data_IF_409578906585
#
_entry.id   IF_409578906585
#
_cell.length_a   1.000
_cell.length_b   1.000
_cell.length_c   1.000
_cell.angle_alpha   90.00
_cell.angle_beta   90.00
_cell.angle_gamma   90.00
#
_symmetry.space_group_name_H-M   'P 1'
#
loop_
_entity.id
_entity.type
_entity.pdbx_description
1 polymer ?
#
# COMPACT_ATOMS: atom_id res chain seq x y z
N UNK A 1 -3.51 13.85 -2.44
CA UNK A 1 -4.11 12.98 -1.56
C UNK A 1 -3.29 12.27 -0.49
N UNK A 2 -3.54 12.71 0.46
CA UNK A 2 -2.71 12.37 1.83
C UNK A 2 -3.07 10.82 1.80
N UNK A 3 -2.29 9.90 2.23
CA UNK A 3 -3.01 8.37 2.66
C UNK A 3 -3.16 8.78 4.12
N UNK A 4 -4.65 8.35 4.43
CA UNK A 4 -5.13 8.62 5.40
C UNK A 4 -4.29 7.88 6.87
N UNK A 5 -3.83 6.97 6.11
CA UNK A 5 -3.30 5.44 7.42
C UNK A 5 -1.63 5.37 7.41
N UNK A 6 -0.86 6.24 6.72
CA UNK A 6 0.57 5.57 7.00
C UNK A 6 1.32 6.99 6.49
N UNK A 7 2.71 7.53 6.91
CA UNK A 7 3.75 8.22 6.43
C UNK A 7 5.03 7.61 6.03
N UNK A 8 5.33 8.20 4.73
CA UNK A 8 6.83 7.65 4.32
C UNK A 8 7.86 8.45 4.20
N UNK A 9 9.18 7.98 4.62
CA UNK A 9 10.38 8.38 5.17
C UNK A 9 11.61 7.48 4.57
N UNK A 10 12.02 8.49 3.55
CA UNK A 10 13.43 7.74 3.02
C UNK A 10 14.63 7.96 4.03
N UNK A 11 15.27 6.96 4.41
CA UNK A 11 16.49 6.63 5.12
C UNK A 11 17.30 5.64 4.60
N UNK A 12 18.45 5.69 5.53
CA UNK A 12 19.91 4.84 5.18
C UNK A 12 19.66 3.54 6.34
N UNK A 13 19.70 2.39 5.78
CA UNK A 13 20.19 1.39 6.81
C UNK A 13 21.37 0.82 7.60
N UNK A 14 21.87 0.25 8.23
CA UNK A 14 23.03 0.15 9.03
C UNK A 14 24.05 -0.46 7.53
N UNK A 15 23.60 -1.04 6.62
CA UNK A 15 24.68 -1.57 6.22
C UNK A 15 24.56 -0.75 4.29
N UNK A 16 24.15 0.35 4.78
CA UNK A 16 24.36 1.73 3.96
C UNK A 16 23.60 1.42 2.29
N UNK A 17 22.50 1.10 2.89
CA UNK A 17 21.29 0.91 1.30
C UNK A 17 20.32 1.81 1.48
N UNK A 18 19.80 2.61 0.78
CA UNK A 18 18.96 3.78 0.40
C UNK A 18 17.41 3.24 0.42
N UNK A 19 16.68 3.46 1.71
CA UNK A 19 15.34 2.81 1.75
C UNK A 19 14.21 3.47 1.89
N UNK A 20 12.74 3.03 1.64
CA UNK A 20 11.51 4.31 2.17
C UNK A 20 11.37 3.22 2.72
N UNK A 21 10.83 3.58 4.11
CA UNK A 21 10.02 2.99 5.09
C UNK A 21 8.89 3.85 5.64
N UNK A 22 7.81 3.03 5.32
CA UNK A 22 6.18 3.37 5.40
C UNK A 22 5.92 3.04 7.34
N UNK A 23 5.04 4.11 8.00
CA UNK A 23 4.87 4.10 9.27
C UNK A 23 3.54 4.53 9.57
N UNK A 24 2.77 3.03 9.97
CA UNK A 24 1.33 3.36 9.97
C UNK A 24 1.48 4.50 11.40
N UNK A 25 0.18 5.00 11.89
CA UNK A 25 -0.15 5.80 12.74
C UNK A 25 -0.39 4.99 13.47
N UNK A 26 0.02 5.40 15.04
CA UNK A 26 -0.41 4.67 16.20
C UNK A 26 -1.64 4.18 16.69
N UNK A 27 -2.64 5.15 16.20
CA UNK A 27 -3.78 4.99 16.83
C UNK A 27 -5.10 4.34 15.75
N UNK A 28 -4.29 3.83 14.74
CA UNK A 28 -4.98 3.80 13.09
C UNK A 28 -5.72 2.47 13.70
N UNK A 29 -5.39 1.75 13.75
CA UNK A 29 -5.73 0.36 14.12
C UNK A 29 -6.93 -0.34 15.63
N UNK A 30 -6.73 0.41 16.30
CA UNK A 30 -7.53 0.71 17.28
C UNK A 30 -8.97 1.26 16.98
N UNK A 31 -8.91 2.89 16.46
CA UNK A 31 -9.94 2.94 15.51
C UNK A 31 -10.69 2.75 14.75
N UNK A 32 -9.95 1.95 13.77
CA UNK A 32 -10.41 1.18 12.73
C UNK A 32 -11.38 -0.24 13.06
N UNK A 33 -10.84 -1.10 13.72
CA UNK A 33 -12.23 -1.39 14.61
C UNK A 33 -13.01 -1.10 15.35
N UNK A 34 -13.09 -0.36 15.88
CA UNK A 34 -14.42 0.79 16.54
C UNK A 34 -15.02 1.54 15.73
N UNK A 35 -14.37 1.74 14.61
CA UNK A 35 -15.20 2.42 13.61
C UNK A 35 -16.15 1.43 12.61
N UNK A 36 -15.07 -0.10 12.62
CA UNK A 36 -15.91 -0.94 11.41
C UNK A 36 -17.25 -1.29 12.52
N UNK A 37 -16.90 -1.73 13.92
CA UNK A 37 -18.47 -2.06 14.54
C UNK A 37 -19.56 -1.36 14.71
N UNK A 38 -18.86 0.19 14.67
CA UNK A 38 -19.80 1.30 15.10
C UNK A 38 -20.99 1.23 13.64
N UNK A 39 -20.00 0.88 12.31
CA UNK A 39 -20.53 0.74 10.58
C UNK A 39 -21.58 -0.59 10.91
N UNK A 40 -21.02 -1.76 11.20
CA UNK A 40 -21.54 -2.76 11.22
C UNK A 40 -23.35 -2.42 11.78
N UNK A 41 -23.23 -2.15 13.15
CA UNK A 41 -24.41 -1.59 13.68
C UNK A 41 -25.71 -0.84 13.01
N UNK A 42 -24.67 0.73 12.73
CA UNK A 42 -25.35 1.41 11.85
C UNK A 42 -26.06 0.25 10.53
N UNK A 43 -25.29 -0.16 10.00
CA UNK A 43 -25.92 -0.59 9.04
C UNK A 43 -27.27 -1.90 9.12
N UNK A 44 -27.04 -2.70 10.22
CA UNK A 44 -27.89 -3.35 10.82
C UNK A 44 -29.63 -3.00 11.01
N UNK A 45 -29.39 -1.17 10.79
CA UNK A 45 -30.27 -1.23 11.44
C UNK A 45 -31.18 -0.10 10.00
N UNK A 46 -30.46 -0.12 8.87
CA UNK A 46 -30.82 0.14 7.78
C UNK A 46 -32.27 -0.42 7.32
N UNK A 47 -32.43 -1.67 7.37
CA UNK A 47 -33.00 -2.82 6.90
C UNK A 47 -34.18 -2.30 7.52
N UNK A 48 -34.74 -2.10 9.10
CA UNK A 48 -35.92 -1.30 9.56
C UNK A 48 -36.45 -0.38 9.16
N UNK A 49 -35.79 0.69 7.84
CA UNK A 49 -36.59 2.17 7.77
C UNK A 49 -35.99 1.55 5.62
N UNK A 50 -35.65 1.11 5.40
CA UNK A 50 -35.51 0.70 4.42
C UNK A 50 -35.06 -0.91 3.94
N UNK A 51 -36.25 -1.72 3.89
CA UNK A 51 -35.76 -3.44 3.53
C UNK A 51 -35.28 -3.75 2.54
N UNK A 52 -35.62 -3.35 1.13
CA UNK A 52 -34.83 -3.52 0.22
C UNK A 52 -33.24 -3.02 -0.32
N UNK A 53 -32.71 -2.75 0.95
CA UNK A 53 -31.71 -1.68 1.30
C UNK A 53 -30.24 -2.47 1.98
N UNK A 54 -29.79 -3.64 1.37
CA UNK A 54 -28.23 -4.38 1.73
C UNK A 54 -26.93 -3.97 1.12
N UNK A 55 -26.23 -3.31 2.14
CA UNK A 55 -25.07 -2.56 2.26
C UNK A 55 -24.35 -3.59 3.00
N UNK A 56 -24.68 -4.97 3.52
CA UNK A 56 -23.45 -5.60 4.71
C UNK A 56 -22.54 -5.76 3.87
N UNK A 57 -22.76 -6.29 2.87
CA UNK A 57 -21.80 -6.76 1.75
C UNK A 57 -20.41 -6.15 1.50
N UNK A 58 -21.39 -4.63 1.65
CA UNK A 58 -20.33 -4.00 1.11
C UNK A 58 -19.01 -3.36 2.15
N UNK A 59 -19.84 -3.26 3.15
CA UNK A 59 -18.84 -3.09 4.82
C UNK A 59 -18.09 -4.28 5.22
N UNK A 60 -18.48 -5.91 4.74
CA UNK A 60 -17.51 -6.86 5.13
C UNK A 60 -16.43 -6.65 3.97
N UNK A 61 -16.80 -6.41 2.59
CA UNK A 61 -15.61 -6.29 1.31
C UNK A 61 -14.80 -5.07 1.98
N UNK A 62 -14.91 -3.79 2.16
CA UNK A 62 -14.22 -2.86 2.92
C UNK A 62 -13.38 -3.25 4.19
N UNK A 63 -14.07 -3.23 5.02
CA UNK A 63 -13.32 -4.17 6.32
C UNK A 63 -11.79 -5.62 6.05
N UNK A 64 -12.51 -6.41 5.29
CA UNK A 64 -11.30 -6.90 4.54
C UNK A 64 -10.16 -6.27 3.68
N UNK A 65 -10.59 -5.59 3.08
CA UNK A 65 -9.38 -4.68 2.29
C UNK A 65 -8.63 -3.77 3.34
N UNK A 66 -9.44 -3.04 4.15
CA UNK A 66 -8.80 -1.74 5.08
C UNK A 66 -7.61 -3.04 6.57
N UNK A 67 -8.39 -3.84 6.25
CA UNK A 67 -7.78 -4.96 7.73
C UNK A 67 -6.43 -5.37 6.83
N UNK A 68 -6.41 -5.89 5.19
CA UNK A 68 -4.84 -5.86 4.69
C UNK A 68 -4.01 -4.84 4.79
N UNK A 69 -4.45 -3.94 4.09
CA UNK A 69 -3.57 -2.58 3.89
C UNK A 69 -3.39 -1.97 5.81
N UNK A 70 -3.69 -2.55 6.50
CA UNK A 70 -3.15 -2.41 7.88
C UNK A 70 -2.32 -3.87 8.43
N UNK A 71 -1.99 -4.63 7.37
CA UNK A 71 -1.16 -5.31 7.90
C UNK A 71 0.16 -5.51 6.53
N UNK A 72 1.34 -4.92 7.05
CA UNK A 72 2.63 -4.44 6.03
C UNK A 72 2.75 -5.82 5.66
N UNK A 73 3.31 -6.96 6.30
CA UNK A 73 3.59 -8.30 5.87
C UNK A 73 3.01 -8.63 5.03
N UNK A 74 1.57 -8.40 5.10
CA UNK A 74 0.76 -9.04 3.54
C UNK A 74 1.56 -8.38 2.19
N UNK A 75 1.48 -6.91 2.49
CA UNK A 75 2.11 -5.78 1.81
C UNK A 75 3.47 -6.41 1.05
N UNK A 76 4.15 -6.50 2.30
CA UNK A 76 5.58 -7.59 1.91
C UNK A 76 5.50 -8.55 1.27
N UNK A 77 4.56 -9.53 1.67
CA UNK A 77 4.03 -10.80 1.00
C UNK A 77 3.53 -10.56 -0.73
N UNK A 78 3.47 -9.79 -1.12
CA UNK A 78 2.74 -9.23 -1.97
C UNK A 78 3.26 -8.85 -2.87
N UNK A 79 4.39 -7.67 -2.48
CA UNK A 79 5.09 -7.17 -3.24
C UNK A 79 6.62 -8.66 -4.09
N UNK A 80 6.92 -9.68 -3.20
CA UNK A 80 8.14 -10.39 -3.21
C UNK A 80 7.08 -11.38 -4.52
N UNK A 81 5.50 -11.52 -4.40
CA UNK A 81 4.73 -12.18 -5.43
C UNK A 81 5.07 -11.74 -6.47
N UNK A 82 4.52 -10.26 -6.33
CA UNK A 82 4.17 -9.25 -7.60
C UNK A 82 5.89 -9.22 -8.58
N UNK A 83 6.80 -9.48 -7.65
CA UNK A 83 8.41 -9.74 -8.29
C UNK A 83 8.57 -10.55 -9.30
N UNK A 84 8.23 -12.18 -8.45
CA UNK A 84 8.10 -12.81 -9.25
C UNK A 84 7.02 -13.57 -10.55
N UNK A 85 5.94 -12.65 -10.65
CA UNK A 85 4.98 -12.74 -11.53
C UNK A 85 5.24 -11.90 -12.62
N UNK A 86 5.97 -10.84 -12.13
CA UNK A 86 6.30 -10.14 -13.59
C UNK A 86 8.08 -9.93 -13.62
N UNK A 87 8.49 -11.18 -13.69
CA UNK A 87 9.98 -11.60 -13.61
C UNK A 87 10.50 -11.76 -15.58
N UNK A 88 8.87 -12.15 -15.76
CA UNK A 88 9.41 -12.18 -17.25
C UNK A 88 9.53 -10.66 -18.06
N UNK A 89 8.42 -9.61 -17.21
CA UNK A 89 8.81 -8.64 -17.76
C UNK A 89 10.22 -7.65 -17.64
N UNK A 90 11.23 -8.24 -17.26
CA UNK A 90 12.83 -8.37 -16.91
C UNK A 90 12.52 -7.19 -15.64
N UNK A 91 11.71 -7.70 -14.70
CA UNK A 91 11.79 -7.19 -12.83
C UNK A 91 12.75 -7.64 -12.67
N UNK A 92 13.65 -6.50 -11.94
CA UNK A 92 15.22 -7.41 -11.27
C UNK A 92 16.54 -7.27 -12.61
N UNK A 93 15.91 -6.67 -13.88
CA UNK A 93 17.29 -6.21 -14.89
C UNK A 93 17.29 -4.68 -15.10
N UNK A 94 18.25 -4.00 -14.97
CA UNK A 94 18.66 -2.82 -15.11
C UNK A 94 17.81 -1.68 -16.56
N UNK A 95 17.76 -2.54 -17.42
CA UNK A 95 16.91 -2.16 -18.78
C UNK A 95 15.78 -2.64 -19.06
N UNK A 96 15.16 -3.30 -17.63
CA UNK A 96 13.55 -4.06 -17.58
C UNK A 96 12.49 -2.68 -17.47
N UNK A 97 11.78 -2.84 -18.68
CA UNK A 97 10.16 -2.04 -18.44
C UNK A 97 9.53 -1.97 -17.37
N UNK A 98 9.41 -2.75 -16.41
CA UNK A 98 8.98 -3.01 -14.99
C UNK A 98 9.92 -2.98 -13.87
N UNK A 99 10.11 -2.54 -13.12
CA UNK A 99 10.58 -2.57 -11.67
C UNK A 99 10.22 -2.93 -11.03
N UNK A 100 10.15 -3.57 -9.42
CA UNK A 100 9.34 -3.94 -8.12
C UNK A 100 10.38 -3.94 -7.12
N UNK A 101 10.61 -2.85 -6.12
CA UNK A 101 11.11 -2.62 -5.30
C UNK A 101 11.34 -4.25 -4.47
N UNK A 102 12.61 -4.44 -3.91
CA UNK A 102 12.77 -5.21 -2.93
C UNK A 102 13.01 -5.24 -1.70
N UNK A 103 11.70 -6.07 -0.52
CA UNK A 103 11.46 -5.78 0.38
C UNK A 103 12.54 -6.24 1.68
N UNK A 104 12.74 -5.17 2.75
CA UNK A 104 13.69 -6.03 4.07
C UNK A 104 12.80 -6.50 4.56
N UNK A 105 12.78 -8.17 4.61
CA UNK A 105 12.10 -8.69 5.43
C UNK A 105 12.66 -8.38 6.94
N UNK A 106 13.69 -8.28 7.34
CA UNK A 106 14.50 -7.78 8.74
C UNK A 106 14.01 -6.74 8.99
N UNK A 107 13.36 -5.50 8.30
CA UNK A 107 13.13 -4.09 8.77
C UNK A 107 11.80 -4.02 8.77
N UNK A 108 11.04 -4.92 8.25
CA UNK A 108 9.43 -5.02 8.31
C UNK A 108 9.16 -6.02 9.48
N UNK A 109 7.74 -5.23 9.75
CA UNK A 109 6.17 -5.33 10.50
C UNK A 109 5.47 -4.93 10.64
N UNK A 110 4.19 -5.96 11.19
CA UNK A 110 2.90 -5.43 10.62
C UNK A 110 2.90 -3.78 10.52
N UNK A 111 3.37 -2.82 11.16
CA UNK A 111 3.12 -1.53 11.23
C UNK A 111 4.49 -1.12 10.74
N UNK A 112 5.32 -1.20 10.04
CA UNK A 112 6.45 -0.46 9.30
C UNK A 112 7.30 -1.22 8.01
N UNK A 113 6.95 -0.95 7.22
CA UNK A 113 7.55 -1.80 5.70
C UNK A 113 8.45 -0.59 5.39
N UNK A 114 9.69 -1.87 4.97
CA UNK A 114 11.04 -1.26 4.80
C UNK A 114 11.55 -2.22 2.86
N UNK A 115 11.30 -1.05 2.29
CA UNK A 115 11.53 -1.29 0.79
C UNK A 115 12.46 -0.43 0.09
N UNK A 116 12.99 -0.91 -0.90
CA UNK A 116 13.54 -0.31 -2.04
C UNK A 116 13.55 1.48 -2.22
N UNK A 117 14.09 2.44 -1.90
CA UNK A 117 14.05 3.61 -2.31
C UNK A 117 14.49 3.70 -4.08
N UNK A 118 13.26 4.08 -4.42
CA UNK A 118 12.76 4.63 -5.86
C UNK A 118 13.24 5.89 -6.20
N UNK A 119 13.66 6.74 -6.99
CA UNK A 119 13.61 7.99 -7.38
C UNK A 119 13.08 8.15 -8.79
N UNK A 120 11.68 8.10 -8.85
CA UNK A 120 11.04 8.16 -10.09
C UNK A 120 9.96 9.05 -10.17
N UNK A 121 9.38 9.61 -11.06
CA UNK A 121 8.48 10.53 -11.56
C UNK A 121 7.02 9.65 -11.38
N UNK A 122 6.03 10.14 -10.53
CA UNK A 122 4.66 9.84 -10.23
C UNK A 122 4.25 9.75 -11.39
N UNK A 123 3.41 8.68 -11.50
CA UNK A 123 2.23 8.16 -13.07
C UNK A 123 1.62 9.28 -13.17
N UNK A 124 0.88 10.08 -11.62
CA UNK A 124 -0.06 10.87 -11.96
C UNK A 124 0.68 12.75 -12.10
N UNK A 125 1.85 12.55 -12.66
CA UNK A 125 2.60 13.52 -13.11
C UNK A 125 2.33 13.57 -14.89
N UNK A 126 1.07 13.77 -15.48
CA UNK A 126 1.35 12.82 -16.41
C UNK A 126 1.99 14.03 -17.44
N UNK A 127 1.99 15.00 -17.02
CA UNK A 127 3.13 16.28 -17.98
C UNK A 127 4.49 15.95 -18.31
N UNK A 128 5.08 15.19 -17.12
CA UNK A 128 6.24 14.85 -16.54
C UNK A 128 6.55 13.20 -17.55
N UNK A 129 5.78 12.75 -17.70
CA UNK A 129 5.54 11.15 -18.20
C UNK A 129 6.71 11.11 -19.77
N UNK A 130 6.61 12.15 -20.64
CA UNK A 130 6.73 12.11 -21.68
C UNK A 130 8.13 12.03 -22.34
N UNK A 131 9.26 11.91 -21.45
CA UNK A 131 10.75 12.05 -21.38
C UNK A 131 11.35 10.82 -20.68
N UNK A 132 10.78 10.19 -20.34
CA UNK A 132 11.39 8.31 -20.44
C UNK A 132 10.66 6.79 -20.46
N UNK A 133 11.10 6.41 -20.80
CA UNK A 133 10.58 5.03 -21.50
C UNK A 133 10.40 3.48 -20.50
N UNK A 134 9.94 4.56 -19.29
CA UNK A 134 10.40 3.16 -18.20
C UNK A 134 8.93 3.49 -17.58
N UNK A 135 8.06 2.53 -17.87
CA UNK A 135 7.15 1.92 -17.29
C UNK A 135 6.60 1.42 -16.21
N UNK A 136 7.52 1.94 -15.34
CA UNK A 136 7.67 1.40 -13.77
C UNK A 136 5.92 1.40 -13.17
N UNK A 137 5.72 -0.35 -13.41
CA UNK A 137 4.67 -0.98 -12.90
C UNK A 137 4.77 -0.26 -11.37
N UNK A 138 4.12 0.84 -10.93
CA UNK A 138 4.09 1.99 -9.81
C UNK A 138 2.70 1.15 -9.10
N UNK A 139 2.15 0.32 -8.74
CA UNK A 139 1.22 0.05 -7.77
C UNK A 139 1.12 -0.05 -6.38
N UNK A 140 2.63 -0.67 -6.51
CA UNK A 140 3.10 -1.42 -5.07
C UNK A 140 3.59 -0.25 -3.88
N UNK A 141 4.28 1.26 -4.74
CA UNK A 141 5.17 2.13 -3.99
C UNK A 141 4.32 3.61 -4.19
N UNK A 142 3.53 4.17 -4.61
CA UNK A 142 2.84 5.07 -5.09
C UNK A 142 2.80 5.79 -3.87
N UNK A 143 2.47 5.11 -2.32
CA UNK A 143 2.38 5.49 -1.38
C UNK A 143 3.83 6.09 -0.49
N UNK A 144 4.80 6.07 -1.34
CA UNK A 144 6.17 6.45 -0.70
C UNK A 144 7.15 7.37 -0.54
N UNK A 145 5.87 8.32 -1.45
CA UNK A 145 6.59 9.78 -1.08
C UNK A 145 5.57 10.87 -1.30
N UNK A 146 4.69 10.80 -0.05
CA UNK A 146 4.29 12.13 0.09
C UNK A 146 4.73 13.08 0.78
N UNK A 147 5.05 14.43 0.20
CA UNK A 147 5.80 15.09 0.02
C UNK A 147 7.14 15.13 -0.43
#
# INVERSE_FOLDING_TARGET
>A
MRNNVSKVHRAVTKDHREVAVKVQYIDLRRRFHSDMRTLRFLLSLVPLIHPNFGFAWVLDDMYTTLAQELDFEHEAANAARCSRDLSELGTGQSDGPVHVPWVDLQLTSKRVLTAEYIDGIKINQVRNLFILKCFTVFIFLTLLRSY
#
